data_IF_142402877455
#
_entry.id   IF_142402877455
#
_cell.length_a   1.000
_cell.length_b   1.000
_cell.length_c   1.000
_cell.angle_alpha   90.00
_cell.angle_beta   90.00
_cell.angle_gamma   90.00
#
_symmetry.space_group_name_H-M   'P 1'
#
loop_
_entity.id
_entity.type
_entity.pdbx_description
1 polymer ?
#
# COMPACT_ATOMS: atom_id res chain seq x y z
N UNK A 1 24.32 6.95 0.12
CA UNK A 1 23.29 6.09 -1.08
C UNK A 1 22.21 5.62 0.07
N UNK A 2 21.30 5.98 -0.03
CA UNK A 2 19.51 5.29 0.90
C UNK A 2 18.96 4.31 -0.15
N UNK A 3 18.96 3.33 0.70
CA UNK A 3 18.59 2.08 0.27
C UNK A 3 16.93 2.07 0.86
N UNK A 4 15.88 1.26 0.15
CA UNK A 4 14.52 1.39 0.03
C UNK A 4 14.38 -0.31 -0.50
N UNK A 5 13.58 -0.89 0.40
CA UNK A 5 12.45 -2.10 0.14
C UNK A 5 11.34 -1.82 0.25
N UNK A 6 10.37 -1.80 -0.75
CA UNK A 6 9.10 -1.51 -1.16
C UNK A 6 8.33 -3.06 -1.38
N UNK A 7 7.21 -2.91 -0.51
CA UNK A 7 6.27 -3.87 -0.63
C UNK A 7 4.87 -3.44 -0.21
N UNK A 8 4.18 -4.19 -1.38
CA UNK A 8 4.19 -5.10 -2.25
C UNK A 8 5.04 -5.11 -3.52
N UNK A 9 6.05 -5.56 -3.95
CA UNK A 9 6.82 -5.07 -5.31
C UNK A 9 6.16 -6.60 -6.32
N UNK A 10 5.75 -6.36 -6.92
CA UNK A 10 4.61 -7.35 -8.05
C UNK A 10 5.04 -7.32 -9.40
N UNK A 11 5.30 -8.76 -9.98
CA UNK A 11 5.58 -8.79 -10.92
C UNK A 11 4.43 -8.22 -12.18
N UNK A 12 3.26 -8.65 -11.49
CA UNK A 12 1.70 -8.54 -12.47
C UNK A 12 1.75 -6.72 -12.25
N UNK A 13 1.60 -6.40 -13.20
CA UNK A 13 1.62 -4.83 -13.23
C UNK A 13 -0.02 -4.16 -13.22
N UNK A 14 -0.69 -5.17 -12.65
CA UNK A 14 -2.51 -4.88 -12.66
C UNK A 14 -3.02 -3.01 -12.26
N UNK A 15 -1.68 -2.42 -11.20
CA UNK A 15 -2.03 -1.47 -10.17
C UNK A 15 -0.47 -0.99 -10.61
N UNK A 16 -0.23 0.20 -11.32
CA UNK A 16 1.07 0.85 -11.84
C UNK A 16 1.13 1.84 -10.57
N UNK A 17 0.65 2.04 -9.89
CA UNK A 17 0.72 2.93 -8.54
C UNK A 17 2.16 2.36 -7.94
N UNK A 18 2.20 1.18 -7.78
CA UNK A 18 3.93 0.64 -7.00
C UNK A 18 4.81 0.92 -7.91
N UNK A 19 4.56 0.40 -9.34
CA UNK A 19 5.72 0.84 -9.70
C UNK A 19 6.36 2.50 -10.06
N UNK A 20 5.07 3.04 -10.36
CA UNK A 20 5.28 4.43 -10.71
C UNK A 20 6.06 4.95 -8.85
N UNK A 21 5.46 4.74 -7.98
CA UNK A 21 6.11 5.07 -6.84
C UNK A 21 7.64 4.12 -6.58
N UNK A 22 8.14 3.15 -7.59
CA UNK A 22 9.49 2.44 -7.11
C UNK A 22 10.17 3.66 -8.45
N UNK A 23 9.47 3.88 -9.34
CA UNK A 23 10.54 4.73 -10.22
C UNK A 23 10.54 6.30 -9.62
N UNK A 24 9.86 6.71 -9.05
CA UNK A 24 9.83 8.24 -8.48
C UNK A 24 10.99 7.76 -7.42
N UNK A 25 11.09 6.80 -6.80
CA UNK A 25 12.27 6.34 -5.54
C UNK A 25 13.86 6.49 -6.35
N UNK A 26 13.77 5.93 -7.55
CA UNK A 26 14.78 6.13 -8.18
C UNK A 26 15.29 6.73 -8.95
N UNK A 27 14.47 7.39 -9.49
CA UNK A 27 14.67 9.15 -10.32
C UNK A 27 15.45 9.86 -9.35
N UNK A 28 15.28 9.79 -7.96
CA UNK A 28 16.00 10.78 -6.57
C UNK A 28 17.60 10.61 -6.55
N UNK A 29 18.25 11.30 -6.71
CA UNK A 29 19.62 11.19 -6.25
C UNK A 29 19.93 11.04 -4.77
N UNK A 30 20.89 9.85 -5.18
CA UNK A 30 20.93 9.46 -3.91
C UNK A 30 19.53 7.74 -3.90
N UNK A 31 19.07 7.62 -4.26
CA UNK A 31 18.15 6.82 -3.68
C UNK A 31 18.21 5.80 -4.39
N UNK A 32 17.70 4.54 -4.13
CA UNK A 32 17.97 2.98 -4.35
C UNK A 32 16.78 1.96 -3.71
N UNK A 33 15.69 1.74 -4.70
CA UNK A 33 14.76 0.54 -4.43
C UNK A 33 15.74 -0.80 -4.01
N UNK A 34 15.74 -1.71 -3.78
CA UNK A 34 16.77 -2.85 -3.75
C UNK A 34 16.12 -4.11 -3.99
N UNK A 35 14.92 -4.20 -3.23
CA UNK A 35 14.18 -5.69 -4.24
C UNK A 35 13.80 -5.74 -4.92
N UNK A 36 13.68 -7.08 -5.77
CA UNK A 36 13.05 -7.31 -7.16
C UNK A 36 11.84 -7.13 -7.01
N UNK A 37 11.36 -7.52 -7.91
CA UNK A 37 9.50 -7.63 -8.61
C UNK A 37 9.37 -9.18 -8.42
N UNK A 38 8.68 -9.76 -7.38
CA UNK A 38 8.12 -11.48 -7.70
C UNK A 38 6.46 -11.63 -7.44
N UNK A 39 6.59 -12.79 -7.95
CA UNK A 39 4.94 -13.06 -7.73
C UNK A 39 4.26 -13.25 -6.95
N UNK A 40 5.01 -13.88 -5.39
CA UNK A 40 4.99 -13.58 -4.21
C UNK A 40 5.42 -12.34 -3.43
N UNK A 41 4.63 -11.46 -2.90
CA UNK A 41 5.16 -10.40 -2.73
C UNK A 41 6.06 -10.36 -1.53
N UNK A 42 5.92 -11.33 -0.32
CA UNK A 42 7.20 -11.78 0.48
C UNK A 42 8.35 -11.78 0.36
N UNK A 43 8.15 -12.82 -0.65
CA UNK A 43 9.56 -13.61 -0.98
C UNK A 43 10.17 -12.09 -1.72
N UNK A 44 10.00 -11.23 -1.95
CA UNK A 44 10.45 -10.06 -2.36
C UNK A 44 11.03 -9.53 -1.87
N UNK A 45 11.12 -9.42 -0.33
CA UNK A 45 11.32 -8.86 0.98
C UNK A 45 11.65 -9.65 1.90
N UNK A 46 11.55 -11.20 2.27
CA UNK A 46 12.31 -11.97 2.96
C UNK A 46 13.89 -12.17 2.92
N UNK A 47 14.55 -12.21 1.43
CA UNK A 47 16.01 -12.60 1.56
C UNK A 47 16.88 -11.25 1.91
N UNK A 48 18.09 -11.64 3.26
CA UNK A 48 18.13 -10.37 3.40
C UNK A 48 19.40 -9.21 2.49
N UNK A 49 19.65 -9.92 1.38
CA UNK A 49 20.44 -9.32 0.26
C UNK A 49 19.11 -8.12 -0.18
N UNK A 50 18.37 -8.20 -0.07
CA UNK A 50 17.03 -7.26 -0.82
C UNK A 50 16.39 -6.29 0.57
N UNK A 51 17.40 -6.15 1.50
CA UNK A 51 16.87 -5.32 2.92
C UNK A 51 17.93 -3.48 2.46
N UNK A 52 17.08 -3.33 2.16
CA UNK A 52 17.58 -1.49 2.49
C UNK A 52 17.23 -0.66 3.97
N UNK A 53 17.45 -0.11 3.87
CA UNK A 53 17.58 0.99 5.01
C UNK A 53 16.04 1.31 5.66
N UNK A 54 15.19 1.34 4.81
CA UNK A 54 14.28 1.63 5.07
C UNK A 54 12.68 1.06 4.22
N UNK A 55 12.06 0.29 4.87
CA UNK A 55 11.04 -0.88 4.12
C UNK A 55 9.88 0.05 4.48
N UNK A 56 9.16 -0.04 3.34
CA UNK A 56 7.67 0.88 2.85
C UNK A 56 7.13 0.01 2.50
N UNK A 57 5.50 0.11 3.37
CA UNK A 57 4.80 -1.11 3.31
C UNK A 57 3.66 -0.74 2.72
N UNK A 58 2.83 -0.98 1.93
CA UNK A 58 1.87 -0.69 1.47
C UNK A 58 0.74 -1.98 1.28
N UNK A 59 -0.42 -1.72 1.50
CA UNK A 59 -1.60 -3.19 2.22
C UNK A 59 -0.92 -4.12 3.04
N UNK A 60 0.31 -3.48 3.98
CA UNK A 60 0.69 -4.48 5.04
C UNK A 60 -0.74 -5.69 5.36
N UNK A 61 -2.13 -5.14 6.14
CA UNK A 61 -2.64 -5.55 6.59
C UNK A 61 -3.54 -6.57 6.13
N UNK A 62 -3.36 -6.42 4.50
CA UNK A 62 -3.69 -7.13 3.62
C UNK A 62 -3.31 -8.65 3.23
N UNK A 63 -2.26 -8.57 4.03
CA UNK A 63 -1.66 -10.22 3.82
C UNK A 63 -2.49 -11.16 3.70
N UNK A 64 -3.37 -11.28 4.64
CA UNK A 64 -4.50 -12.53 5.00
C UNK A 64 -5.03 -13.04 3.88
N UNK A 65 -4.89 -12.04 2.61
CA UNK A 65 -6.28 -11.92 1.73
C UNK A 65 -5.19 -13.00 0.05
N UNK A 66 -4.03 -13.56 0.68
CA UNK A 66 -3.12 -13.72 -0.45
C UNK A 66 -2.80 -15.19 -0.61
N UNK A 67 -2.67 -15.83 -1.38
CA UNK A 67 -2.49 -17.32 -1.40
C UNK A 67 -1.99 -17.70 -0.19
N UNK A 68 -2.49 -18.39 0.86
CA UNK A 68 -1.49 -19.07 2.11
C UNK A 68 -1.56 -18.05 3.01
N UNK A 69 -2.39 -17.12 2.61
CA UNK A 69 -2.67 -15.78 3.69
C UNK A 69 -1.92 -16.18 5.46
N UNK A 70 -2.93 -17.16 5.66
CA UNK A 70 -2.56 -17.49 7.63
C UNK A 70 -1.24 -18.02 7.94
N UNK A 71 -0.17 -18.63 6.61
CA UNK A 71 1.02 -18.76 6.78
C UNK A 71 1.56 -17.64 6.61
N UNK A 72 1.47 -16.67 5.99
CA UNK A 72 2.09 -14.95 5.19
C UNK A 72 2.07 -14.33 6.47
N UNK A 73 1.10 -14.27 6.92
CA UNK A 73 0.84 -13.12 8.25
C UNK A 73 1.69 -13.72 9.52
N UNK A 74 1.83 -14.78 9.47
CA UNK A 74 2.87 -15.56 10.73
C UNK A 74 3.97 -15.22 10.22
N UNK A 75 4.81 -15.39 9.09
CA UNK A 75 6.08 -15.04 8.40
C UNK A 75 6.24 -13.11 8.64
N UNK A 76 5.07 -13.02 8.38
CA UNK A 76 5.15 -11.09 8.22
C UNK A 76 5.41 -10.86 9.92
N UNK A 77 4.57 -11.53 10.68
CA UNK A 77 4.80 -11.11 12.13
C UNK A 77 6.22 -10.77 12.37
N UNK A 78 6.87 -11.95 12.19
CA UNK A 78 8.17 -12.64 12.53
C UNK A 78 9.61 -11.44 11.97
N UNK A 79 8.67 -11.14 10.49
CA UNK A 79 9.62 -10.14 9.84
C UNK A 79 9.79 -8.88 10.55
N UNK A 80 8.49 -8.37 10.48
CA UNK A 80 8.43 -7.13 11.65
C UNK A 80 9.56 -7.23 12.43
N UNK A 81 9.18 -8.04 13.63
CA UNK A 81 10.24 -7.85 14.84
C UNK A 81 11.39 -8.00 14.40
N UNK A 82 11.93 -9.00 13.35
CA UNK A 82 13.30 -8.84 12.81
C UNK A 82 13.99 -7.56 11.98
N UNK A 83 13.25 -6.67 11.08
CA UNK A 83 13.20 -5.72 11.04
C UNK A 83 13.66 -4.38 12.16
N UNK A 84 12.67 -4.94 13.04
CA UNK A 84 12.98 -4.06 14.50
C UNK A 84 14.17 -3.85 15.19
N UNK A 85 14.53 -5.01 15.71
CA UNK A 85 15.35 -5.85 15.84
C UNK A 85 16.93 -5.19 15.37
N UNK A 86 16.56 -5.44 13.94
CA UNK A 86 17.93 -5.01 12.80
C UNK A 86 18.00 -3.71 12.77
N UNK A 87 17.18 -2.85 13.82
CA UNK A 87 16.71 -1.20 13.75
C UNK A 87 16.86 -0.80 12.09
N UNK A 88 16.16 -1.40 11.24
CA UNK A 88 15.53 -0.74 10.10
C UNK A 88 14.50 0.06 10.34
N UNK A 89 14.35 0.91 9.16
CA UNK A 89 13.23 2.05 8.93
C UNK A 89 11.59 1.83 8.21
N UNK A 90 10.69 1.79 9.35
CA UNK A 90 9.78 1.05 8.51
C UNK A 90 8.88 2.40 8.45
N UNK A 91 8.47 2.67 7.00
CA UNK A 91 7.33 3.38 6.91
C UNK A 91 6.06 2.82 6.44
N UNK A 92 4.73 3.10 6.80
CA UNK A 92 3.51 2.15 6.83
C UNK A 92 2.91 3.31 5.79
N UNK A 93 2.19 2.82 4.43
CA UNK A 93 1.41 3.49 3.05
C UNK A 93 -0.16 3.32 3.87
N UNK A 94 -1.10 3.78 4.48
CA UNK A 94 -2.36 3.27 4.57
C UNK A 94 -2.95 4.02 3.56
N UNK A 95 -3.83 3.14 3.11
CA UNK A 95 -4.61 3.28 1.57
C UNK A 95 -5.74 3.82 1.80
N UNK A 96 -6.66 2.04 2.77
CA UNK A 96 -7.89 2.20 2.74
C UNK A 96 -8.65 2.28 4.35
N UNK A 97 -9.55 2.94 4.44
CA UNK A 97 -10.28 3.02 5.80
C UNK A 97 -10.79 1.74 6.09
N UNK A 98 -11.12 0.83 5.17
CA UNK A 98 -11.35 -1.00 5.27
C UNK A 98 -10.60 -1.33 4.44
N UNK A 99 -10.34 -3.19 4.91
CA UNK A 99 -10.08 -4.25 3.64
C UNK A 99 -11.51 -4.07 2.99
N UNK A 100 -10.53 -4.12 1.49
CA UNK A 100 -12.51 -4.51 0.70
C UNK A 100 -12.66 -6.23 0.96
N UNK A 101 -12.46 -7.28 1.56
CA UNK A 101 -12.76 -8.29 1.97
C UNK A 101 -13.03 -8.42 3.59
N UNK A 102 -14.08 -8.92 4.30
CA UNK A 102 -14.21 -9.24 5.46
C UNK A 102 -13.20 -10.44 6.19
N UNK A 103 -12.92 -11.42 5.14
CA UNK A 103 -12.08 -12.63 5.53
C UNK A 103 -11.02 -12.08 6.14
N UNK A 104 -10.95 -13.08 7.45
CA UNK A 104 -9.61 -12.77 8.54
C UNK A 104 -9.67 -11.43 9.04
N UNK A 105 -10.99 -10.62 9.15
CA UNK A 105 -10.70 -9.47 9.72
C UNK A 105 -10.07 -9.12 11.13
N UNK A 106 -10.44 -9.96 12.12
CA UNK A 106 -9.35 -10.04 12.80
C UNK A 106 -7.45 -10.13 12.74
N UNK A 107 -6.97 -10.74 12.08
CA UNK A 107 -5.88 -11.03 11.74
C UNK A 107 -5.44 -9.87 11.04
N UNK A 108 -6.27 -8.96 10.16
CA UNK A 108 -6.08 -7.64 9.36
C UNK A 108 -5.94 -6.68 10.01
N UNK A 109 -6.92 -6.60 11.35
CA UNK A 109 -6.72 -5.63 12.28
C UNK A 109 -5.66 -6.21 13.24
N UNK A 110 -4.95 -6.90 13.33
CA UNK A 110 -4.11 -7.42 14.25
C UNK A 110 -2.16 -7.03 13.37
N UNK A 111 -2.17 -7.39 11.80
CA UNK A 111 -1.50 -6.66 11.22
C UNK A 111 -1.36 -5.10 11.45
N UNK A 112 -2.63 -4.33 11.12
CA UNK A 112 -2.57 -2.98 11.23
C UNK A 112 -2.15 -2.48 12.44
N UNK A 113 -2.21 -3.33 13.66
CA UNK A 113 -2.09 -2.96 14.84
C UNK A 113 -0.63 -2.49 15.08
N UNK A 114 0.06 -4.23 14.53
CA UNK A 114 1.49 -4.71 14.82
C UNK A 114 2.30 -3.46 14.18
N UNK A 115 1.82 -3.28 12.67
CA UNK A 115 2.36 -2.24 11.71
C UNK A 115 2.85 -0.79 12.38
N UNK A 116 1.32 -0.40 12.97
CA UNK A 116 1.19 1.12 13.65
C UNK A 116 2.03 0.91 14.99
N UNK A 117 2.48 0.02 15.93
CA UNK A 117 3.34 -0.26 16.99
C UNK A 117 4.60 0.27 16.38
N UNK A 118 4.98 -0.62 15.17
CA UNK A 118 6.37 -0.56 14.86
C UNK A 118 6.83 0.23 13.64
N UNK A 119 6.04 0.90 12.67
CA UNK A 119 6.39 1.72 12.01
C UNK A 119 6.89 3.15 12.86
N UNK A 120 8.03 3.87 12.19
CA UNK A 120 8.41 5.33 12.44
C UNK A 120 8.10 6.06 11.69
N UNK A 121 6.65 5.51 10.71
CA UNK A 121 6.55 7.00 9.81
C UNK A 121 4.94 6.07 9.30
N UNK A 122 4.08 6.75 9.41
CA UNK A 122 2.42 6.81 8.65
C UNK A 122 2.06 7.52 7.92
N UNK A 123 1.71 7.17 6.22
CA UNK A 123 1.25 8.24 5.53
C UNK A 123 0.03 7.74 4.91
N UNK A 124 -0.63 8.81 5.27
CA UNK A 124 -2.04 8.55 4.70
C UNK A 124 -2.59 9.55 3.27
N UNK A 125 -3.20 9.51 2.15
CA UNK A 125 -3.70 10.01 1.44
C UNK A 125 -5.38 10.75 1.24
N UNK A 126 -5.96 9.76 2.28
CA UNK A 126 -7.11 10.56 2.71
C UNK A 126 -7.02 11.00 4.38
N UNK A 127 -7.85 12.03 4.70
CA UNK A 127 -8.13 12.63 5.77
C UNK A 127 -9.31 11.31 6.65
N UNK A 128 -9.18 10.67 6.20
CA UNK A 128 -9.82 9.26 6.90
C UNK A 128 -9.05 8.76 7.37
N UNK A 129 -7.58 8.49 7.25
CA UNK A 129 -6.66 8.14 7.48
C UNK A 129 -6.09 8.60 8.74
N UNK A 130 -6.11 9.73 8.81
CA UNK A 130 -5.95 10.09 10.32
C UNK A 130 -6.81 9.61 11.10
N UNK A 131 -7.79 9.86 10.64
CA UNK A 131 -9.09 9.62 11.72
C UNK A 131 -9.43 7.89 11.98
N UNK A 132 -9.25 7.09 11.29
CA UNK A 132 -8.75 6.05 11.70
C UNK A 132 -7.38 5.59 13.09
N UNK A 133 -6.43 6.67 12.36
CA UNK A 133 -5.03 6.35 13.61
C UNK A 133 -5.35 6.76 14.39
N UNK A 134 -6.62 7.83 14.86
CA UNK A 134 -6.48 8.24 15.91
C UNK A 134 -7.49 7.64 16.73
N UNK A 135 -8.83 6.96 16.09
CA UNK A 135 -9.67 6.21 17.01
C UNK A 135 -8.96 4.78 17.12
N UNK A 136 -8.09 4.06 16.46
CA UNK A 136 -8.07 2.36 16.62
C UNK A 136 -6.67 2.27 17.06
N UNK A 137 -5.33 3.35 16.82
CA UNK A 137 -4.03 3.24 17.18
C UNK A 137 -3.36 4.29 17.55
N UNK A 138 -4.41 5.11 18.74
CA UNK A 138 -4.19 6.72 18.78
C UNK A 138 -2.88 6.95 19.74
N UNK A 139 -2.09 5.70 19.98
CA UNK A 139 -0.92 5.94 20.32
C UNK A 139 0.30 6.48 18.97
N UNK A 140 0.17 5.86 17.96
CA UNK A 140 0.75 6.18 16.92
C UNK A 140 0.06 7.65 16.00
N UNK A 141 -0.53 8.34 16.32
CA UNK A 141 -0.76 9.23 15.67
C UNK A 141 0.16 10.75 15.59
N UNK A 142 0.80 10.24 16.38
CA UNK A 142 2.38 11.46 16.19
C UNK A 142 3.50 11.02 15.29
N UNK A 143 2.68 10.17 14.22
CA UNK A 143 3.59 9.61 13.28
C UNK A 143 3.37 9.52 12.27
N UNK A 144 2.06 10.32 12.17
CA UNK A 144 1.30 10.50 10.53
C UNK A 144 1.62 11.64 9.90
N UNK A 145 1.20 11.44 8.69
CA UNK A 145 1.57 12.57 7.59
C UNK A 145 0.59 12.29 6.37
N UNK A 146 0.04 13.51 6.52
CA UNK A 146 -0.58 13.30 5.38
C UNK A 146 -0.11 13.95 4.28
N UNK A 147 -0.10 12.77 2.68
CA UNK A 147 0.01 13.59 1.38
C UNK A 147 -0.77 13.11 0.54
N UNK A 148 -1.01 14.59 -0.08
CA UNK A 148 -1.37 14.02 -1.52
C UNK A 148 -1.74 12.86 -2.36
N UNK A 149 -2.65 12.19 -2.52
CA UNK A 149 -2.32 10.88 -3.53
C UNK A 149 -1.47 11.67 -4.73
N UNK A 150 -0.15 10.97 -4.75
CA UNK A 150 0.78 11.09 -6.19
C UNK A 150 0.39 10.52 -7.24
N UNK A 151 -0.07 11.48 -8.27
CA UNK A 151 -0.26 11.11 -9.49
C UNK A 151 0.59 11.50 -10.99
N UNK A 152 0.51 10.72 -11.91
CA UNK A 152 1.61 10.87 -12.80
C UNK A 152 0.67 11.54 -13.67
N UNK A 153 1.59 12.88 -14.58
CA UNK A 153 0.85 13.02 -15.54
C UNK A 153 0.96 12.59 -16.79
N UNK A 154 -0.05 11.80 -17.09
CA UNK A 154 0.17 10.84 -18.53
C UNK A 154 -0.56 11.53 -19.62
N UNK A 155 -1.07 12.66 -19.68
CA UNK A 155 -1.46 13.82 -20.36
C UNK A 155 -0.43 14.18 -21.42
N UNK A 156 0.11 13.78 -22.45
CA UNK A 156 1.09 14.35 -23.28
C UNK A 156 0.62 15.67 -24.19
N UNK A 157 -0.77 15.13 -25.15
CA UNK A 157 -1.34 15.71 -26.12
C UNK A 157 -3.08 16.32 -25.86
N UNK A 158 -3.68 16.96 -25.01
CA UNK A 158 -4.93 17.22 -25.07
C UNK A 158 -5.29 17.30 -26.53
N UNK A 159 -6.02 16.99 -27.02
CA UNK A 159 -6.27 16.57 -28.05
C UNK A 159 -7.96 17.25 -27.87
N UNK A 160 -8.71 18.61 -27.75
CA UNK A 160 -10.42 18.62 -27.31
C UNK A 160 -11.02 18.00 -28.64
N UNK A 161 -11.96 16.36 -27.73
CA UNK A 161 -12.38 15.78 -28.15
C UNK A 161 -14.11 16.19 -28.24
N UNK A 162 -15.01 15.93 -28.92
CA UNK A 162 -16.29 15.63 -29.44
C UNK A 162 -16.96 14.94 -28.08
N UNK A 163 -17.72 15.54 -26.92
CA UNK A 163 -18.47 14.47 -25.99
C UNK A 163 -19.06 13.54 -26.63
N UNK A 164 -18.66 12.34 -26.17
CA UNK A 164 -19.25 11.19 -27.24
C UNK A 164 -20.55 10.36 -25.81
N UNK A 165 -20.21 10.99 -24.62
CA UNK A 165 -21.00 10.09 -23.61
C UNK A 165 -21.27 11.20 -22.78
N UNK A 166 -22.73 11.55 -22.06
CA UNK A 166 -22.97 12.43 -20.74
C UNK A 166 -22.78 11.92 -19.41
N UNK A 167 -22.65 10.23 -19.48
CA UNK A 167 -21.87 9.89 -18.33
C UNK A 167 -21.24 8.52 -18.59
N UNK A 168 -20.11 8.80 -17.93
CA UNK A 168 -19.30 7.76 -18.07
C UNK A 168 -18.65 6.98 -16.66
N UNK A 169 -19.35 6.11 -16.22
CA UNK A 169 -18.70 4.91 -15.54
C UNK A 169 -17.42 4.27 -16.06
N UNK A 170 -16.30 4.79 -14.75
CA UNK A 170 -14.92 4.00 -15.13
C UNK A 170 -14.32 3.22 -14.05
N UNK A 171 -13.84 1.64 -14.20
CA UNK A 171 -13.04 1.37 -13.25
C UNK A 171 -13.70 -0.31 -13.69
N UNK A 172 -13.04 -1.48 -12.19
CA UNK A 172 -13.97 -2.45 -12.20
C UNK A 172 -14.63 -2.21 -11.43
N UNK A 173 -16.19 -2.57 -12.44
CA UNK A 173 -17.43 -3.50 -11.90
C UNK A 173 -17.57 -3.99 -10.94
N UNK A 174 -17.63 -3.56 -9.22
CA UNK A 174 -17.35 -4.78 -8.30
C UNK A 174 -18.67 -4.29 -7.30
N UNK A 175 -19.30 -5.02 -6.75
CA UNK A 175 -20.49 -4.94 -6.17
C UNK A 175 -20.29 -3.93 -4.44
N UNK A 176 -19.14 -3.54 -3.66
CA UNK A 176 -18.59 -2.50 -3.18
C UNK A 176 -19.03 -1.38 -3.55
N UNK A 177 -18.97 -0.98 -4.78
CA UNK A 177 -18.96 -0.05 -6.09
C UNK A 177 -20.37 0.63 -6.08
N UNK A 178 -20.98 -0.15 -6.02
CA UNK A 178 -22.21 0.22 -5.80
C UNK A 178 -23.10 0.84 -7.71
N UNK A 179 -22.32 0.52 -8.49
CA UNK A 179 -22.28 0.72 -9.98
C UNK A 179 -23.51 0.14 -10.77
N UNK A 180 -24.10 -0.92 -10.00
CA UNK A 180 -25.40 -2.01 -10.48
C UNK A 180 -26.31 -1.04 -9.38
N UNK A 181 -26.28 -0.99 -8.18
CA UNK A 181 -27.72 0.31 -7.79
C UNK A 181 -27.81 1.48 -8.40
N UNK A 182 -26.30 2.19 -8.53
CA UNK A 182 -26.41 3.59 -9.62
C UNK A 182 -27.24 3.54 -11.05
N UNK A 183 -27.06 2.25 -11.66
CA UNK A 183 -28.02 2.41 -13.36
C UNK A 183 -29.07 2.02 -13.09
N UNK A 184 -29.24 1.20 -11.77
CA UNK A 184 -30.73 0.54 -11.54
C UNK A 184 -31.80 1.90 -11.38
N UNK A 185 -30.83 3.41 -10.93
CA UNK A 185 -31.80 4.59 -11.01
C UNK A 185 -31.79 5.63 -11.91
N UNK A 186 -31.64 5.03 -13.10
CA UNK A 186 -31.31 5.67 -14.17
C UNK A 186 -32.22 5.37 -15.54
#
# INVERSE_FOLDING_TARGET
MQTFTVFPNLKEKSNPYIQDFIDALNRQEGFQVVNPAHKNPLLSILPPKHWGDVFIFNWFESIPDFKYGLLQSIIAFFFLITLKLSRRKIVWILHNKQPHEQRYGWLKEFLAKLIAKQADLIITHAQDGITIIREKHPYAIHKVHFLHHPTKDRMTDLVPLSKKYDLLIWGAITPYKGVTDFVSYL
#
